data_IF_947038756171
#
_entry.id   IF_947038756171
#
_cell.length_a   1.000
_cell.length_b   1.000
_cell.length_c   1.000
_cell.angle_alpha   90.00
_cell.angle_beta   90.00
_cell.angle_gamma   90.00
#
_symmetry.space_group_name_H-M   'P 1'
#
loop_
_entity.id
_entity.type
_entity.pdbx_description
1 polymer ?
#
# COMPACT_ATOMS: atom_id res chain seq x y z
N UNK A 1 -7.48 10.52 12.30
CA UNK A 1 -6.44 10.28 12.97
C UNK A 1 -5.28 8.81 12.62
N UNK A 2 -3.94 8.81 12.12
CA UNK A 2 -3.36 8.24 11.99
C UNK A 2 -3.25 6.93 12.63
N UNK A 3 -3.43 5.41 12.39
CA UNK A 3 -3.40 4.24 13.46
C UNK A 3 -2.07 4.48 13.52
N UNK A 4 -1.25 4.85 14.46
CA UNK A 4 0.49 4.70 14.50
C UNK A 4 0.47 3.29 15.80
N UNK A 5 1.39 2.47 15.76
CA UNK A 5 1.58 1.51 16.42
C UNK A 5 3.36 1.96 17.29
N UNK A 6 3.47 1.85 18.26
CA UNK A 6 4.30 2.69 19.45
C UNK A 6 5.17 1.24 19.23
N UNK A 7 6.25 1.76 19.17
CA UNK A 7 7.65 0.63 18.68
C UNK A 7 8.25 0.84 19.61
N UNK A 8 9.57 0.11 20.15
CA UNK A 8 10.92 0.72 21.29
C UNK A 8 12.36 -0.53 20.39
N UNK A 9 13.21 0.07 20.07
CA UNK A 9 14.39 -0.63 19.33
C UNK A 9 15.34 0.13 20.32
N UNK A 10 16.56 -0.78 20.79
CA UNK A 10 17.18 -0.48 21.08
C UNK A 10 18.26 -0.30 19.78
N UNK A 11 19.25 0.71 19.64
CA UNK A 11 20.23 1.49 18.47
C UNK A 11 21.29 1.59 19.26
N UNK A 12 22.06 1.39 18.50
CA UNK A 12 23.68 1.60 18.40
C UNK A 12 23.99 3.13 19.50
N UNK A 13 25.07 3.48 19.75
CA UNK A 13 25.67 4.77 20.49
C UNK A 13 25.93 5.37 19.00
N UNK A 14 26.59 4.93 18.52
CA UNK A 14 26.83 5.70 16.82
C UNK A 14 25.35 5.83 16.20
N UNK A 15 24.13 5.36 15.69
CA UNK A 15 23.25 5.39 15.25
C UNK A 15 22.75 6.51 16.45
N UNK A 16 22.42 6.69 17.58
CA UNK A 16 21.86 7.52 18.22
C UNK A 16 22.49 9.30 17.64
N UNK A 17 23.78 9.25 17.75
CA UNK A 17 24.56 10.59 17.65
C UNK A 17 24.35 11.32 16.03
N UNK A 18 23.68 9.49 14.89
CA UNK A 18 23.39 10.44 13.42
C UNK A 18 22.15 11.04 13.61
N UNK A 19 21.30 9.96 14.21
CA UNK A 19 19.98 10.67 14.54
C UNK A 19 19.40 11.93 14.53
N UNK A 20 20.60 12.29 15.85
CA UNK A 20 20.43 13.49 16.14
C UNK A 20 20.71 14.79 15.86
N UNK A 21 21.56 14.14 14.46
CA UNK A 21 23.00 15.28 13.95
C UNK A 21 21.78 15.95 12.59
N UNK A 22 20.74 14.28 12.09
CA UNK A 22 19.97 14.23 11.21
C UNK A 22 19.19 15.11 11.08
N UNK A 23 18.40 15.16 12.56
CA UNK A 23 17.08 15.88 13.57
C UNK A 23 17.47 17.13 13.23
N UNK A 24 18.76 17.97 13.76
CA UNK A 24 19.06 18.77 13.57
C UNK A 24 19.29 19.85 12.36
N UNK A 25 19.96 18.76 11.38
CA UNK A 25 20.11 19.16 9.94
C UNK A 25 18.56 19.59 8.84
N UNK A 26 17.46 18.41 9.34
CA UNK A 26 16.19 18.38 8.65
C UNK A 26 15.53 19.37 8.99
N UNK A 27 15.52 19.55 10.31
CA UNK A 27 14.40 20.11 10.85
C UNK A 27 13.62 19.04 11.57
N UNK A 28 13.48 17.89 11.19
CA UNK A 28 12.59 16.74 11.39
C UNK A 28 13.02 16.29 12.68
N UNK A 29 11.38 15.64 13.43
CA UNK A 29 11.89 14.63 14.50
C UNK A 29 12.79 13.48 14.32
N UNK A 30 13.06 13.06 15.09
CA UNK A 30 13.84 11.59 15.33
C UNK A 30 12.82 10.22 14.69
N UNK A 31 11.69 10.27 14.81
CA UNK A 31 10.80 9.60 14.77
C UNK A 31 10.29 9.50 13.36
N UNK A 32 10.09 10.59 12.55
CA UNK A 32 9.85 10.96 11.50
C UNK A 32 11.03 10.60 10.49
N UNK A 33 12.71 10.90 11.12
CA UNK A 33 13.63 10.06 10.30
C UNK A 33 13.70 8.33 10.41
N UNK A 34 13.21 7.99 11.42
CA UNK A 34 13.52 6.37 11.40
C UNK A 34 12.22 6.25 10.52
N UNK A 35 10.90 6.58 10.81
CA UNK A 35 9.99 6.36 9.50
C UNK A 35 10.25 6.23 8.25
N UNK A 36 11.03 7.68 7.52
CA UNK A 36 11.36 7.59 6.29
C UNK A 36 12.25 6.27 5.88
N UNK A 37 13.27 6.48 6.81
CA UNK A 37 14.52 5.21 6.67
C UNK A 37 13.95 3.58 6.41
N UNK A 38 12.88 3.59 7.27
CA UNK A 38 12.32 2.36 7.07
C UNK A 38 11.49 2.32 6.08
N UNK A 39 10.39 3.43 5.37
CA UNK A 39 9.53 3.44 4.12
C UNK A 39 10.69 3.43 2.87
N UNK A 40 11.90 3.87 3.19
CA UNK A 40 13.12 3.95 2.15
C UNK A 40 13.39 2.11 1.54
N UNK A 41 13.59 2.00 2.93
CA UNK A 41 14.27 0.91 3.11
C UNK A 41 13.36 -0.49 2.75
N UNK A 42 12.31 -0.86 3.04
CA UNK A 42 11.09 -1.19 2.35
C UNK A 42 10.61 -1.36 1.10
N UNK A 43 10.68 0.15 0.80
CA UNK A 43 11.29 0.65 -1.41
C UNK A 43 12.19 -0.11 -1.56
N UNK A 44 13.27 -0.16 -1.59
CA UNK A 44 14.24 -0.65 -1.65
C UNK A 44 14.34 -1.98 -2.22
N UNK A 45 14.26 -2.71 -1.13
CA UNK A 45 14.48 -4.21 -0.68
C UNK A 45 12.64 -4.78 -1.61
N UNK A 46 11.76 -4.04 -2.25
CA UNK A 46 11.14 -4.19 -3.14
C UNK A 46 9.55 -4.95 -2.61
N UNK A 47 9.60 -4.48 -1.28
CA UNK A 47 8.67 -5.27 -0.32
C UNK A 47 7.29 -3.96 -0.71
N UNK A 48 7.27 -2.96 -1.08
CA UNK A 48 6.52 -2.38 -1.46
C UNK A 48 6.44 -1.49 -3.35
N UNK A 49 6.71 -2.81 -3.78
CA UNK A 49 6.47 -2.81 -5.22
C UNK A 49 5.11 -3.06 -5.91
N UNK A 50 4.35 -1.77 -5.04
CA UNK A 50 3.00 -1.75 -5.95
C UNK A 50 3.24 -1.93 -7.21
N UNK A 51 3.03 -2.96 -8.68
CA UNK A 51 2.74 -3.11 -9.53
C UNK A 51 2.21 -2.52 -10.06
N UNK A 52 2.05 -0.89 -9.74
CA UNK A 52 1.23 -0.20 -10.59
C UNK A 52 0.91 -0.47 -11.97
N UNK A 53 2.04 -0.78 -12.60
CA UNK A 53 1.84 -0.76 -13.81
C UNK A 53 1.23 -2.70 -14.32
N UNK A 54 1.19 -3.66 -13.38
CA UNK A 54 0.12 -4.91 -13.75
C UNK A 54 -1.13 -4.82 -12.99
N UNK A 55 -1.15 -3.58 -11.88
CA UNK A 55 -2.66 -2.80 -11.54
C UNK A 55 -3.70 -2.13 -13.15
N UNK A 56 -2.47 -1.57 -13.50
CA UNK A 56 -2.78 -0.85 -14.85
C UNK A 56 -3.41 -1.42 -15.50
N UNK A 57 -2.86 -2.33 -16.04
CA UNK A 57 -2.61 -3.69 -17.01
C UNK A 57 -4.09 -4.24 -16.53
N UNK A 58 -3.97 -4.82 -15.31
CA UNK A 58 -5.60 -5.46 -14.82
C UNK A 58 -6.62 -4.60 -15.12
N UNK A 59 -6.71 -3.42 -14.57
CA UNK A 59 -7.64 -2.12 -14.98
C UNK A 59 -8.33 -2.55 -16.41
N UNK A 60 -7.05 -2.34 -17.28
CA UNK A 60 -7.21 -1.91 -18.77
C UNK A 60 -7.97 -3.56 -19.05
N UNK A 61 -7.32 -4.68 -18.73
CA UNK A 61 -8.10 -6.00 -18.86
C UNK A 61 -9.27 -5.97 -18.40
N UNK A 62 -9.82 -5.73 -16.93
CA UNK A 62 -11.27 -5.92 -16.85
C UNK A 62 -12.05 -4.88 -17.61
N UNK A 63 -11.45 -3.58 -18.38
CA UNK A 63 -12.21 -2.77 -18.88
C UNK A 63 -12.44 -3.43 -20.07
N UNK A 64 -12.11 -4.29 -20.93
CA UNK A 64 -12.14 -4.69 -21.99
C UNK A 64 -13.06 -6.17 -21.88
N UNK A 65 -12.72 -6.71 -20.94
CA UNK A 65 -13.59 -7.52 -20.96
C UNK A 65 -15.34 -7.16 -20.37
N UNK A 66 -15.68 -6.15 -19.73
CA UNK A 66 -16.33 -4.93 -19.27
C UNK A 66 -17.59 -5.09 -21.00
N UNK A 67 -16.35 -4.51 -21.71
CA UNK A 67 -16.83 -3.85 -23.02
C UNK A 67 -17.58 -5.21 -23.59
N UNK A 68 -17.03 -6.41 -23.98
CA UNK A 68 -17.18 -7.26 -24.36
C UNK A 68 -18.51 -7.91 -23.99
N UNK A 69 -18.82 -7.92 -22.35
CA UNK A 69 -19.98 -8.86 -22.03
C UNK A 69 -21.29 -7.31 -22.24
N UNK A 70 -21.33 -6.62 -22.63
CA UNK A 70 -22.68 -5.94 -22.59
C UNK A 70 -22.92 -6.47 -24.30
N UNK A 71 -21.82 -7.00 -24.82
CA UNK A 71 -22.44 -7.38 -26.49
C UNK A 71 -23.19 -8.66 -26.36
N UNK A 72 -23.04 -9.37 -25.14
CA UNK A 72 -23.88 -10.77 -24.59
C UNK A 72 -25.00 -9.95 -24.27
N UNK A 73 -26.22 -10.58 -24.71
CA UNK A 73 -27.74 -10.40 -23.28
C UNK A 73 -27.63 -10.32 -21.98
N UNK A 74 -27.76 -9.99 -21.16
CA UNK A 74 -27.73 -10.04 -19.89
C UNK A 74 -28.16 -11.49 -19.43
N UNK A 75 -27.38 -11.80 -18.08
CA UNK A 75 -27.98 -13.10 -17.97
C UNK A 75 -29.31 -12.92 -17.62
N UNK A 76 -30.35 -13.70 -18.11
CA UNK A 76 -31.69 -14.29 -17.70
C UNK A 76 -31.94 -14.27 -16.43
N UNK A 77 -30.48 -14.66 -15.77
CA UNK A 77 -30.90 -15.18 -14.24
C UNK A 77 -30.38 -13.82 -12.90
N UNK A 78 -31.92 -13.01 -12.98
CA UNK A 78 -31.68 -12.05 -11.95
C UNK A 78 -31.03 -12.87 -10.83
N UNK A 79 -30.53 -13.33 -9.96
CA UNK A 79 -30.20 -13.85 -8.58
C UNK A 79 -31.09 -12.48 -7.87
N UNK A 80 -32.51 -13.37 -7.38
CA UNK A 80 -33.33 -12.32 -6.18
C UNK A 80 -32.37 -13.11 -5.02
N UNK A 81 -32.48 -12.49 -3.61
CA UNK A 81 -31.95 -13.38 -2.22
C UNK A 81 -33.03 -14.08 -2.03
N UNK A 82 -34.20 -14.31 -2.13
CA UNK A 82 -35.37 -15.22 -2.34
C UNK A 82 -34.74 -16.26 -2.77
N UNK A 83 -34.56 -16.30 -3.65
CA UNK A 83 -33.52 -18.10 -4.51
C UNK A 83 -32.61 -18.54 -3.85
N UNK A 84 -32.28 -17.93 -2.46
CA UNK A 84 -31.00 -18.12 -1.45
C UNK A 84 -31.44 -19.57 -0.67
N UNK A 85 -32.19 -19.63 -0.43
CA UNK A 85 -33.40 -20.34 0.86
C UNK A 85 -34.00 -21.45 0.48
N UNK A 86 -33.54 -22.44 -0.71
CA UNK A 86 -34.45 -23.60 -0.58
C UNK A 86 -32.87 -24.92 -1.27
#
# INVERSE_FOLDING_TARGET
MSNMVRKQVYIEPKQEISLKRMAQITGMTEAEIIRRALESHLKEIGMFKKHHDAWKKEVKFIKKLMRKRKKINPPKQRWKREDLYD
#
